data_IF_070476105224
#
_entry.id   IF_070476105224
#
_cell.length_a   1.000
_cell.length_b   1.000
_cell.length_c   1.000
_cell.angle_alpha   90.00
_cell.angle_beta   90.00
_cell.angle_gamma   90.00
#
_symmetry.space_group_name_H-M   'P 1'
#
loop_
_entity.id
_entity.type
_entity.pdbx_description
1 polymer ?
#
# COMPACT_ATOMS: atom_id res chain seq x y z
N UNK A 1 9.82 21.25 13.40
CA UNK A 1 9.69 20.18 12.21
C UNK A 1 8.56 20.08 11.53
N UNK A 2 8.15 19.77 10.41
CA UNK A 2 7.02 19.45 9.54
C UNK A 2 6.39 18.76 10.16
N UNK A 3 5.08 17.93 10.27
CA UNK A 3 4.03 16.82 10.57
C UNK A 3 3.11 16.83 9.53
N UNK A 4 2.64 15.45 9.54
CA UNK A 4 1.34 15.14 9.24
C UNK A 4 0.26 14.58 9.85
N UNK A 5 -0.75 16.07 9.72
CA UNK A 5 -1.61 15.93 10.71
C UNK A 5 -2.92 15.05 9.69
N UNK A 6 -3.93 14.76 10.41
CA UNK A 6 -5.06 14.01 9.82
C UNK A 6 -6.73 14.97 10.38
N UNK A 7 -7.33 15.25 9.29
CA UNK A 7 -8.69 15.63 9.45
C UNK A 7 -10.18 15.31 8.93
N UNK A 8 -10.77 15.58 9.42
CA UNK A 8 -12.22 14.93 8.91
C UNK A 8 -12.68 16.08 7.66
N UNK A 9 -12.62 15.92 6.86
CA UNK A 9 -12.61 16.89 5.62
C UNK A 9 -14.13 16.56 5.47
N UNK A 10 -15.10 17.77 5.40
CA UNK A 10 -16.26 18.03 4.93
C UNK A 10 -16.64 18.64 3.86
N UNK A 11 -17.31 18.41 2.84
CA UNK A 11 -17.26 19.36 1.34
C UNK A 11 -18.19 20.22 1.80
N UNK A 12 -17.92 21.51 1.96
CA UNK A 12 -18.79 22.88 1.87
C UNK A 12 -18.42 23.71 0.81
N UNK A 13 -19.57 24.64 0.48
CA UNK A 13 -19.18 25.67 -0.62
C UNK A 13 -19.88 26.86 0.39
N UNK A 14 -19.27 27.85 0.05
CA UNK A 14 -19.04 29.54 0.38
C UNK A 14 -20.57 29.94 -0.35
N UNK A 15 -21.70 30.09 0.01
CA UNK A 15 -22.49 31.12 -1.02
C UNK A 15 -22.51 32.47 0.21
N UNK A 16 -22.76 33.36 -0.39
CA UNK A 16 -23.66 34.75 0.06
C UNK A 16 -24.77 34.90 -0.09
N UNK A 17 -25.70 34.84 0.82
CA UNK A 17 -26.89 34.92 1.08
C UNK A 17 -27.28 36.19 1.97
N UNK A 18 -28.06 36.98 1.32
CA UNK A 18 -28.70 38.43 2.04
C UNK A 18 -27.62 39.26 2.80
N UNK A 19 -26.09 39.01 2.02
CA UNK A 19 -25.06 40.39 2.11
C UNK A 19 -24.22 38.84 3.13
N UNK A 20 -24.70 38.20 4.02
CA UNK A 20 -23.81 37.27 5.09
C UNK A 20 -23.21 35.43 4.09
N UNK A 21 -22.00 35.37 4.60
CA UNK A 21 -21.18 34.19 4.12
C UNK A 21 -22.13 33.12 4.91
N UNK A 22 -22.47 32.07 4.05
CA UNK A 22 -23.16 31.31 4.65
C UNK A 22 -22.19 30.13 4.05
N UNK A 23 -21.95 28.80 4.64
CA UNK A 23 -21.79 27.44 4.67
C UNK A 23 -22.81 26.11 4.15
N UNK A 24 -22.96 25.70 2.53
CA UNK A 24 -23.83 24.82 2.53
C UNK A 24 -23.18 23.81 2.20
N UNK A 25 -23.64 22.51 2.49
CA UNK A 25 -23.20 21.33 2.53
C UNK A 25 -22.83 20.70 1.04
N UNK A 26 -21.81 20.21 0.49
CA UNK A 26 -22.02 19.59 -0.74
C UNK A 26 -22.50 18.31 -0.65
N UNK A 27 -23.25 17.35 -1.76
CA UNK A 27 -23.67 16.49 -1.61
C UNK A 27 -22.50 15.37 -2.15
N UNK A 28 -21.42 15.80 -1.54
CA UNK A 28 -19.70 15.03 -1.41
C UNK A 28 -19.77 14.30 -0.51
N UNK A 29 -18.89 13.09 -0.76
CA UNK A 29 -19.01 12.12 0.51
C UNK A 29 -18.08 13.20 1.53
N UNK A 30 -17.91 12.82 3.09
CA UNK A 30 -17.27 13.79 3.55
C UNK A 30 -15.65 12.33 3.44
N UNK A 31 -14.80 12.86 3.59
CA UNK A 31 -13.42 12.41 3.72
C UNK A 31 -12.79 12.04 5.46
N UNK A 32 -13.01 10.73 5.96
CA UNK A 32 -12.11 10.45 7.03
C UNK A 32 -11.05 10.71 7.21
N UNK A 33 -9.83 11.26 8.15
CA UNK A 33 -8.63 11.36 8.32
C UNK A 33 -7.77 11.71 7.36
N UNK A 34 -7.97 12.52 6.74
CA UNK A 34 -7.50 13.17 5.16
C UNK A 34 -5.79 13.50 5.81
N UNK A 35 -4.82 13.06 5.45
CA UNK A 35 -3.83 13.57 5.71
C UNK A 35 -3.40 14.88 5.10
N UNK A 36 -2.66 15.80 5.98
CA UNK A 36 -2.80 17.05 5.51
C UNK A 36 -0.91 17.27 6.16
N UNK A 37 -0.21 18.23 5.46
CA UNK A 37 1.19 18.39 5.68
C UNK A 37 0.62 19.82 6.04
N UNK A 38 1.57 20.39 7.57
CA UNK A 38 1.65 21.14 8.19
C UNK A 38 3.19 21.68 8.55
N UNK A 39 3.38 22.96 8.33
CA UNK A 39 5.58 23.31 8.63
C UNK A 39 5.76 23.66 9.91
N UNK A 40 7.02 23.47 10.55
CA UNK A 40 6.85 23.92 11.62
C UNK A 40 6.31 24.93 12.43
N UNK A 41 6.02 26.47 11.31
CA UNK A 41 5.91 27.39 12.30
C UNK A 41 3.79 27.26 12.17
N UNK A 42 3.81 26.15 12.15
CA UNK A 42 1.78 25.94 11.55
C UNK A 42 1.63 26.38 10.68
N UNK A 43 2.13 26.73 9.82
CA UNK A 43 0.95 27.39 8.49
C UNK A 43 1.21 25.66 7.87
N UNK A 44 0.15 25.65 6.91
CA UNK A 44 -0.15 24.32 5.96
C UNK A 44 0.63 24.46 4.51
N UNK A 45 1.08 23.28 4.11
CA UNK A 45 1.25 23.16 2.83
C UNK A 45 0.29 23.36 1.25
N UNK A 46 -0.16 24.20 1.70
CA UNK A 46 -1.54 24.72 0.73
C UNK A 46 -1.50 23.69 -0.53
N UNK A 47 -0.60 23.90 -1.69
CA UNK A 47 -0.49 22.73 -2.34
C UNK A 47 -0.52 21.29 -2.50
N UNK A 48 0.30 21.11 -1.29
CA UNK A 48 0.13 19.63 -1.21
C UNK A 48 -0.99 18.79 -0.50
N UNK A 49 -1.21 19.58 0.22
CA UNK A 49 -3.10 19.61 0.79
C UNK A 49 -3.53 19.44 -0.32
N UNK A 50 -4.02 20.64 -1.16
CA UNK A 50 -4.65 20.03 -2.21
C UNK A 50 -4.49 18.65 -3.22
N UNK A 51 -4.00 18.48 -3.22
CA UNK A 51 -3.32 17.16 -3.84
C UNK A 51 -3.65 15.93 -3.39
N UNK A 52 -3.41 16.31 -2.35
CA UNK A 52 -3.84 15.08 -0.85
C UNK A 52 -5.45 14.78 -1.33
N UNK A 53 -6.30 16.24 -1.40
CA UNK A 53 -8.03 16.26 -1.42
C UNK A 53 -7.77 15.63 -2.92
N UNK A 54 -7.11 16.22 -3.89
CA UNK A 54 -7.47 15.51 -5.47
C UNK A 54 -7.73 14.18 -5.20
N UNK A 55 -6.22 13.74 -5.03
CA UNK A 55 -6.01 12.18 -4.77
C UNK A 55 -7.50 11.65 -4.07
N UNK A 56 -7.40 11.56 -3.06
CA UNK A 56 -8.46 11.31 -2.19
C UNK A 56 -10.27 11.30 -2.82
N UNK A 57 -10.40 12.10 -3.73
CA UNK A 57 -11.34 12.78 -4.19
C UNK A 57 -11.39 11.78 -5.81
N UNK A 58 -10.51 11.40 -6.28
CA UNK A 58 -10.67 10.96 -7.39
C UNK A 58 -10.69 9.20 -7.00
N UNK A 59 -11.85 9.13 -7.96
CA UNK A 59 -12.32 7.38 -7.84
C UNK A 59 -11.43 6.21 -8.29
N UNK A 60 -10.06 6.79 -8.50
CA UNK A 60 -8.77 5.46 -9.13
C UNK A 60 -8.01 5.57 -7.93
N UNK A 61 -8.34 6.27 -6.38
CA UNK A 61 -6.78 5.91 -5.14
C UNK A 61 -7.38 5.69 -4.12
N UNK A 62 -7.27 4.49 -3.32
CA UNK A 62 -7.63 4.11 -1.98
C UNK A 62 -7.14 5.02 -0.84
N UNK A 63 -7.45 5.61 0.11
CA UNK A 63 -7.16 6.59 0.83
C UNK A 63 -5.74 6.18 1.02
N UNK A 64 -5.40 5.07 1.42
CA UNK A 64 -4.39 4.23 2.31
C UNK A 64 -2.65 4.52 1.02
N UNK A 65 -3.52 4.21 -0.11
CA UNK A 65 -2.26 5.49 -1.43
C UNK A 65 -2.24 6.76 -1.30
N UNK A 66 -3.22 7.30 -0.83
CA UNK A 66 -3.19 8.32 -0.92
C UNK A 66 -2.37 9.36 0.68
N UNK A 67 -2.17 7.96 1.51
CA UNK A 67 -1.61 8.64 3.48
C UNK A 67 0.06 8.04 2.57
N UNK A 68 0.14 7.00 1.55
CA UNK A 68 1.50 6.64 1.88
C UNK A 68 2.08 7.84 0.92
N UNK A 69 1.35 8.04 -0.21
CA UNK A 69 2.15 9.32 -0.90
C UNK A 69 2.73 10.60 -0.19
N UNK A 70 1.30 11.20 1.02
CA UNK A 70 1.84 12.08 1.56
C UNK A 70 2.49 11.92 2.79
N UNK A 71 2.73 10.55 3.29
CA UNK A 71 4.32 10.44 4.11
C UNK A 71 5.36 10.62 3.40
N UNK A 72 5.68 10.43 1.96
CA UNK A 72 6.92 10.59 1.20
C UNK A 72 6.53 11.63 1.16
N UNK A 73 5.94 12.93 0.98
CA UNK A 73 5.99 14.03 0.66
C UNK A 73 6.27 14.96 2.10
N UNK A 74 6.09 14.33 3.12
CA UNK A 74 6.04 14.86 4.42
C UNK A 74 8.12 14.79 4.52
N UNK A 75 8.59 13.31 4.42
CA UNK A 75 9.93 13.77 4.34
C UNK A 75 10.57 14.23 3.78
N UNK A 76 9.84 14.70 1.89
CA UNK A 76 10.61 15.52 1.97
C UNK A 76 10.36 17.24 2.30
N UNK A 77 9.22 17.42 2.85
CA UNK A 77 9.04 18.65 3.66
C UNK A 77 10.01 18.69 4.91
N UNK A 78 10.40 17.75 6.05
CA UNK A 78 10.98 17.44 6.70
C UNK A 78 12.45 18.30 6.32
N UNK A 79 12.89 17.45 5.08
CA UNK A 79 14.01 17.97 4.32
C UNK A 79 14.32 19.26 3.83
N UNK A 80 13.39 19.74 3.23
CA UNK A 80 13.28 21.15 2.74
C UNK A 80 13.57 22.09 4.09
N UNK A 81 12.66 22.43 5.21
CA UNK A 81 13.02 22.98 6.50
C UNK A 81 14.41 22.81 6.95
N UNK A 82 15.29 21.59 6.87
CA UNK A 82 16.10 21.05 7.71
C UNK A 82 17.34 21.80 6.77
N UNK A 83 17.25 22.34 5.44
CA UNK A 83 17.90 22.72 4.38
C UNK A 83 17.67 24.02 4.21
N UNK A 84 17.07 24.85 4.89
CA UNK A 84 16.02 26.26 4.51
C UNK A 84 16.28 26.20 3.31
N UNK A 85 15.34 25.73 2.39
CA UNK A 85 15.04 25.98 0.53
C UNK A 85 13.42 25.75 0.88
N UNK A 86 13.33 26.73 -0.13
CA UNK A 86 11.73 26.87 -0.75
C UNK A 86 11.85 25.93 -1.54
N UNK A 87 10.54 25.01 -1.24
CA UNK A 87 9.89 23.99 -2.27
C UNK A 87 10.14 24.43 -3.73
N UNK A 88 9.45 25.84 -3.99
CA UNK A 88 9.44 26.42 -5.44
C UNK A 88 11.08 27.13 -6.09
N UNK A 89 11.85 26.49 -5.42
CA UNK A 89 13.44 26.96 -5.48
C UNK A 89 14.05 26.19 -6.88
N UNK A 90 13.55 26.77 -7.99
CA UNK A 90 14.38 26.34 -9.23
C UNK A 90 15.25 27.15 -9.56
N UNK A 91 16.55 27.71 -9.76
CA UNK A 91 17.00 28.48 -10.12
C UNK A 91 17.74 28.09 -11.31
N UNK A 92 18.64 28.70 -12.05
CA UNK A 92 18.80 28.50 -13.40
C UNK A 92 20.10 27.13 -13.38
N UNK A 93 21.09 27.47 -12.43
CA UNK A 93 21.67 26.34 -11.78
C UNK A 93 20.66 24.71 -11.35
N UNK A 94 21.23 23.95 -12.63
CA UNK A 94 20.38 22.65 -12.05
C UNK A 94 20.55 21.98 -10.61
N UNK A 95 22.22 22.18 -10.14
CA UNK A 95 22.40 21.19 -9.42
C UNK A 95 22.10 21.79 -7.99
N UNK A 96 21.43 23.33 -7.93
CA UNK A 96 20.82 23.89 -6.83
C UNK A 96 19.46 23.79 -6.69
N UNK A 97 18.40 23.23 -7.94
CA UNK A 97 17.12 23.12 -7.90
C UNK A 97 16.90 22.04 -6.85
N UNK A 98 16.05 22.26 -5.79
CA UNK A 98 15.34 21.56 -4.67
C UNK A 98 15.07 20.48 -4.80
N UNK A 99 14.76 19.90 -6.06
CA UNK A 99 14.73 18.80 -6.28
C UNK A 99 15.54 17.53 -6.21
N UNK A 100 16.83 18.35 -7.23
CA UNK A 100 18.06 17.70 -7.21
C UNK A 100 18.43 17.58 -6.19
N UNK A 101 18.96 18.30 -5.50
CA UNK A 101 19.58 18.67 -4.59
C UNK A 101 18.64 17.50 -3.24
N UNK A 102 17.33 17.08 -3.02
CA UNK A 102 17.21 16.33 -2.22
C UNK A 102 16.89 14.67 -3.01
N UNK A 103 17.07 14.81 -4.11
CA UNK A 103 17.69 13.23 -5.21
C UNK A 103 18.78 12.92 -4.48
N UNK A 104 19.64 14.02 -4.57
CA UNK A 104 21.35 14.04 -3.90
C UNK A 104 20.82 13.47 -2.18
N UNK A 105 20.38 14.18 -1.41
CA UNK A 105 20.17 13.62 -0.33
C UNK A 105 19.71 11.89 0.11
N UNK A 106 18.43 11.64 -1.04
CA UNK A 106 17.95 10.61 -1.25
C UNK A 106 18.80 9.15 -1.44
N UNK A 107 19.87 9.42 -2.64
CA UNK A 107 20.48 8.82 -3.05
C UNK A 107 22.11 8.06 -2.12
N UNK A 108 22.61 9.61 -0.92
CA UNK A 108 23.38 10.04 -0.02
C UNK A 108 23.14 8.64 1.27
N UNK A 109 21.81 8.93 1.85
CA UNK A 109 20.93 7.87 2.41
C UNK A 109 20.68 6.23 2.08
N UNK A 110 20.84 6.11 0.96
CA UNK A 110 20.45 5.39 0.49
C UNK A 110 21.96 4.39 0.82
N UNK A 111 22.88 5.04 0.12
CA UNK A 111 24.50 4.58 -0.04
C UNK A 111 24.83 4.56 1.35
N UNK A 112 24.64 5.16 2.55
CA UNK A 112 24.61 4.88 3.94
C UNK A 112 24.16 3.75 4.34
N UNK A 113 23.14 3.37 4.11
CA UNK A 113 22.40 1.88 4.89
C UNK A 113 21.07 2.88 5.25
N UNK A 114 21.24 4.19 5.90
CA UNK A 114 19.82 4.73 6.49
C UNK A 114 18.47 4.73 5.87
N UNK A 115 18.72 4.43 4.33
CA UNK A 115 17.10 4.45 3.89
C UNK A 115 17.25 2.88 2.63
N UNK A 116 15.93 2.26 2.86
CA UNK A 116 16.10 0.99 1.54
C UNK A 116 15.93 1.61 0.30
N UNK A 117 16.48 0.82 -0.55
CA UNK A 117 16.88 1.41 -2.30
C UNK A 117 14.71 1.87 -2.46
N UNK A 118 14.31 0.64 -2.08
CA UNK A 118 12.75 0.83 -2.61
C UNK A 118 11.71 2.29 -1.75
N UNK A 119 12.20 2.50 -0.52
CA UNK A 119 11.50 4.00 -0.10
C UNK A 119 13.12 5.08 -0.69
N UNK A 120 14.08 5.36 -1.28
CA UNK A 120 14.39 6.30 -2.05
C UNK A 120 13.87 6.53 -3.15
N UNK A 121 13.42 5.56 -4.00
CA UNK A 121 12.41 5.23 -4.98
C UNK A 121 10.95 5.76 -5.08
N UNK A 122 10.65 5.54 -3.97
CA UNK A 122 8.66 5.93 -3.71
C UNK A 122 8.91 7.17 -3.25
N UNK A 123 9.81 7.71 -2.35
CA UNK A 123 9.94 9.34 -1.92
C UNK A 123 10.34 10.02 -2.76
N UNK A 124 10.99 9.61 -4.25
CA UNK A 124 11.51 10.50 -5.16
C UNK A 124 9.97 10.52 -6.42
N UNK A 125 9.81 9.29 -6.37
CA UNK A 125 8.38 9.24 -7.43
C UNK A 125 7.18 10.09 -7.11
N UNK A 126 7.22 10.06 -5.55
CA UNK A 126 6.07 10.73 -5.03
C UNK A 126 5.95 12.34 -5.14
N UNK A 127 7.41 12.67 -5.11
CA UNK A 127 7.58 13.90 -5.24
C UNK A 127 7.17 14.60 -7.04
N UNK A 128 7.71 13.63 -7.52
CA UNK A 128 7.81 14.03 -9.10
C UNK A 128 6.47 13.98 -9.44
N UNK A 129 5.57 13.12 -8.70
CA UNK A 129 3.92 13.14 -9.19
C UNK A 129 3.29 14.25 -8.52
N UNK A 130 3.89 15.17 -7.72
CA UNK A 130 3.31 16.28 -6.90
C UNK A 130 3.41 17.59 -8.11
N UNK A 131 4.80 17.66 -8.25
CA UNK A 131 4.93 18.61 -9.05
C UNK A 131 4.38 18.29 -10.58
N UNK A 132 4.49 17.07 -11.24
CA UNK A 132 3.24 16.98 -12.37
C UNK A 132 2.38 16.98 -12.13
N UNK A 133 1.43 17.19 -10.96
CA UNK A 133 0.06 17.45 -11.00
C UNK A 133 0.19 19.12 -11.06
N UNK A 134 0.74 19.83 -10.29
CA UNK A 134 1.33 21.11 -10.20
C UNK A 134 1.25 21.55 -11.25
N UNK A 135 1.78 21.01 -12.12
CA UNK A 135 2.12 21.77 -13.61
C UNK A 135 0.45 21.28 -14.65
N UNK A 136 0.39 20.65 -14.43
CA UNK A 136 -1.18 20.32 -15.08
C UNK A 136 -2.30 21.02 -14.31
N UNK A 137 -1.91 21.55 -12.84
CA UNK A 137 -3.15 22.38 -12.31
C UNK A 137 -2.40 24.01 -12.44
N UNK A 138 -1.54 24.43 -13.41
CA UNK A 138 -0.88 25.57 -13.82
C UNK A 138 -0.73 26.26 -12.18
N UNK A 139 -0.31 25.51 -11.24
CA UNK A 139 -0.30 26.13 -9.84
C UNK A 139 1.52 26.53 -9.74
N UNK A 140 2.37 25.74 -10.59
CA UNK A 140 3.33 26.19 -10.49
C UNK A 140 4.04 26.42 -11.90
N UNK A 141 4.68 27.97 -12.00
CA UNK A 141 5.75 28.28 -13.76
C UNK A 141 7.11 28.85 -13.12
N UNK A 142 7.62 27.56 -12.91
CA UNK A 142 9.02 28.20 -13.07
C UNK A 142 9.92 28.85 -14.32
N UNK A 143 10.51 29.87 -14.05
CA UNK A 143 11.50 30.22 -14.94
C UNK A 143 12.55 29.10 -15.79
N UNK A 144 12.86 28.39 -14.58
CA UNK A 144 13.47 27.49 -15.19
C UNK A 144 12.81 25.87 -15.22
N UNK A 145 13.45 24.85 -16.35
CA UNK A 145 12.83 23.51 -16.33
C UNK A 145 13.12 22.92 -14.81
N UNK A 146 12.00 22.17 -14.19
CA UNK A 146 12.48 21.35 -12.70
C UNK A 146 13.28 20.25 -13.19
N UNK A 147 13.13 19.63 -14.27
CA UNK A 147 13.75 18.42 -14.26
C UNK A 147 13.80 17.87 -16.00
N UNK A 148 14.98 17.34 -16.70
CA UNK A 148 14.70 16.84 -18.03
C UNK A 148 14.01 15.64 -18.29
N UNK A 149 12.78 15.63 -18.72
CA UNK A 149 12.22 14.58 -19.56
C UNK A 149 12.84 13.12 -20.39
N UNK A 150 12.61 12.05 -19.29
CA UNK A 150 13.36 10.83 -20.53
C UNK A 150 12.31 9.52 -21.04
N UNK A 151 12.43 9.23 -21.71
CA UNK A 151 11.62 7.89 -22.41
C UNK A 151 12.59 6.51 -21.89
N UNK A 152 12.02 6.19 -20.82
CA UNK A 152 12.76 4.61 -20.58
C UNK A 152 11.73 3.80 -21.35
N UNK A 153 12.62 2.59 -21.94
CA UNK A 153 12.29 1.34 -22.34
C UNK A 153 11.42 0.46 -21.21
N UNK A 154 10.02 0.05 -20.91
CA UNK A 154 9.66 -1.08 -20.06
C UNK A 154 9.59 -2.51 -20.78
N UNK A 155 10.52 -3.46 -21.01
CA UNK A 155 10.10 -4.82 -21.34
C UNK A 155 8.88 -5.67 -20.49
N UNK A 156 7.90 -5.87 -21.24
CA UNK A 156 6.89 -6.69 -20.50
C UNK A 156 6.56 -8.08 -21.33
N UNK A 157 6.79 -8.46 -20.64
CA UNK A 157 6.69 -10.49 -20.90
C UNK A 157 4.94 -10.49 -20.64
N UNK A 158 4.63 -10.86 -21.65
CA UNK A 158 3.52 -11.49 -21.49
C UNK A 158 3.27 -13.01 -20.71
N UNK A 159 2.01 -13.30 -20.12
CA UNK A 159 2.35 -15.00 -20.04
C UNK A 159 2.32 -15.95 -20.86
N UNK A 160 2.37 -15.85 -21.93
CA UNK A 160 2.63 -16.48 -23.05
C UNK A 160 4.09 -16.49 -23.94
N UNK A 161 4.85 -15.37 -23.25
CA UNK A 161 6.17 -15.38 -23.45
C UNK A 161 6.95 -14.32 -24.26
N UNK A 162 6.29 -13.75 -25.02
CA UNK A 162 6.39 -12.60 -26.08
C UNK A 162 6.32 -10.88 -25.01
N UNK A 163 7.63 -10.71 -25.58
CA UNK A 163 8.38 -9.60 -24.92
C UNK A 163 7.59 -8.23 -25.61
N UNK A 164 6.86 -7.33 -25.26
CA UNK A 164 6.78 -5.77 -25.64
C UNK A 164 7.35 -5.17 -25.19
N UNK A 165 7.81 -4.34 -25.72
CA UNK A 165 8.82 -2.79 -24.94
C UNK A 165 7.95 -1.60 -25.03
N UNK A 166 7.48 -1.01 -24.10
CA UNK A 166 6.99 -0.34 -23.62
C UNK A 166 7.36 1.25 -23.56
N UNK A 167 7.16 2.06 -24.28
CA UNK A 167 8.20 3.41 -23.74
C UNK A 167 7.23 4.15 -22.52
N UNK A 168 7.79 4.29 -21.51
CA UNK A 168 7.55 5.23 -20.82
C UNK A 168 7.74 6.41 -20.31
N UNK A 169 7.32 7.83 -20.34
CA UNK A 169 7.78 9.24 -20.01
C UNK A 169 8.26 8.79 -18.31
N UNK A 170 9.70 9.33 -18.44
CA UNK A 170 10.29 9.54 -17.10
C UNK A 170 11.43 10.53 -16.65
N UNK A 171 11.86 10.34 -15.82
CA UNK A 171 12.97 11.73 -15.19
C UNK A 171 13.83 11.99 -15.47
N UNK A 172 15.22 12.62 -15.59
CA UNK A 172 16.74 12.28 -14.68
C UNK A 172 16.16 12.30 -13.25
N UNK A 173 15.54 12.93 -12.43
CA UNK A 173 14.93 12.93 -11.63
C UNK A 173 14.77 11.38 -10.66
N UNK A 174 14.33 10.66 -11.46
CA UNK A 174 14.47 9.49 -10.80
C UNK A 174 15.25 8.61 -10.40
N UNK A 175 15.19 8.01 -8.88
CA UNK A 175 16.07 7.02 -8.41
C UNK A 175 15.80 5.53 -9.13
N UNK A 176 16.78 4.64 -9.62
CA UNK A 176 16.10 3.25 -10.16
C UNK A 176 16.80 2.61 -8.93
N UNK A 177 15.50 1.67 -8.54
CA UNK A 177 15.40 0.64 -7.17
C UNK A 177 16.36 -0.81 -7.84
N UNK A 178 17.56 -0.01 -8.21
CA UNK A 178 18.77 -1.22 -7.99
C UNK A 178 18.89 -2.11 -6.98
N UNK A 179 18.27 -3.60 -6.81
CA UNK A 179 18.51 -4.31 -5.68
C UNK A 179 19.77 -4.55 -5.40
N UNK A 180 20.78 -4.87 -4.52
CA UNK A 180 21.78 -5.25 -4.25
C UNK A 180 22.03 -6.56 -5.11
N UNK A 181 22.66 -6.78 -5.86
CA UNK A 181 22.50 -8.81 -6.56
C UNK A 181 22.92 -9.20 -5.51
N UNK A 182 22.61 -10.13 -4.90
CA UNK A 182 23.71 -11.26 -4.24
C UNK A 182 22.44 -11.68 -2.75
N UNK A 183 21.37 -10.96 -2.40
CA UNK A 183 21.38 -11.78 -1.20
C UNK A 183 19.44 -11.94 -1.55
N UNK A 184 19.36 -13.23 -1.12
CA UNK A 184 17.67 -13.49 -1.46
C UNK A 184 16.55 -13.09 -0.30
N UNK A 185 16.20 -11.48 -0.67
CA UNK A 185 16.03 -10.90 0.08
C UNK A 185 14.33 -10.45 -0.20
N UNK A 186 13.27 -11.04 0.42
CA UNK A 186 11.89 -10.85 0.94
C UNK A 186 11.91 -8.90 0.96
N UNK A 187 10.19 -8.86 0.68
CA UNK A 187 10.08 -7.75 0.40
C UNK A 187 10.70 -6.84 2.42
N UNK A 188 10.98 -5.97 2.25
CA UNK A 188 11.48 -5.15 3.22
C UNK A 188 13.14 -5.83 4.15
N UNK A 189 13.79 -6.99 3.39
CA UNK A 189 14.79 -7.78 3.49
C UNK A 189 15.03 -8.92 4.78
N UNK A 190 13.34 -9.27 4.59
CA UNK A 190 12.90 -10.50 5.08
C UNK A 190 14.18 -11.47 4.60
N UNK A 191 14.14 -12.38 5.43
CA UNK A 191 14.79 -13.69 5.04
C UNK A 191 14.00 -14.79 5.21
N UNK A 192 13.36 -16.02 3.70
CA UNK A 192 12.47 -16.67 4.13
C UNK A 192 13.31 -17.72 5.37
N UNK A 193 12.03 -18.18 6.16
CA UNK A 193 11.95 -19.22 7.67
C UNK A 193 12.68 -20.34 7.34
N UNK A 194 13.60 -20.92 7.44
CA UNK A 194 13.83 -22.50 6.93
C UNK A 194 13.11 -23.34 7.70
N UNK A 195 13.18 -24.40 7.27
CA UNK A 195 12.35 -25.43 7.24
C UNK A 195 12.28 -25.95 8.92
N UNK A 196 13.71 -25.99 9.40
CA UNK A 196 13.88 -26.23 10.64
C UNK A 196 13.02 -25.22 11.70
N UNK A 197 13.24 -23.99 11.61
CA UNK A 197 12.67 -23.00 12.23
C UNK A 197 11.06 -22.74 11.89
N UNK A 198 10.48 -23.24 10.67
CA UNK A 198 8.96 -23.39 10.51
C UNK A 198 8.79 -24.76 11.79
N UNK A 199 8.98 -25.53 11.04
CA UNK A 199 8.54 -26.59 12.14
C UNK A 199 8.48 -26.24 13.77
N UNK A 200 9.58 -25.72 14.21
CA UNK A 200 9.80 -24.85 15.63
C UNK A 200 8.79 -23.86 15.84
N UNK A 201 8.62 -23.26 15.52
CA UNK A 201 7.76 -22.44 14.94
C UNK A 201 6.15 -22.86 15.55
N UNK A 202 5.58 -23.98 14.15
CA UNK A 202 4.48 -24.41 14.58
C UNK A 202 4.24 -25.50 15.53
N UNK A 203 5.64 -25.92 16.24
CA UNK A 203 5.17 -26.65 17.53
C UNK A 203 5.11 -25.92 18.82
N UNK A 204 5.41 -24.71 18.68
CA UNK A 204 5.63 -23.63 20.01
C UNK A 204 3.87 -22.90 19.48
N UNK A 205 3.61 -22.72 18.48
CA UNK A 205 2.21 -22.30 17.97
C UNK A 205 1.58 -23.62 18.60
N UNK A 206 1.49 -24.60 18.33
CA UNK A 206 0.43 -25.75 18.77
C UNK A 206 0.25 -25.63 20.29
N UNK A 207 1.34 -25.37 21.09
CA UNK A 207 1.60 -25.77 22.28
C UNK A 207 1.36 -23.96 23.35
N UNK A 208 1.40 -23.11 22.61
CA UNK A 208 1.02 -21.91 23.43
C UNK A 208 0.14 -21.12 22.80
N UNK A 209 0.00 -20.78 21.38
CA UNK A 209 -0.98 -19.52 20.51
C UNK A 209 -2.25 -20.18 20.69
N UNK A 210 -3.21 -19.51 20.54
CA UNK A 210 -4.78 -19.35 20.19
C UNK A 210 -4.77 -20.45 19.20
N UNK A 211 -5.71 -21.52 18.95
CA UNK A 211 -6.01 -22.70 17.74
C UNK A 211 -5.88 -21.64 16.45
N UNK A 212 -6.84 -20.28 16.53
CA UNK A 212 -6.80 -19.88 14.86
C UNK A 212 -5.64 -19.46 14.65
N UNK A 213 -4.54 -19.03 15.61
CA UNK A 213 -3.09 -18.26 15.48
C UNK A 213 -2.10 -19.68 14.31
N UNK A 214 -2.57 -20.67 15.25
CA UNK A 214 -1.87 -22.00 14.65
C UNK A 214 -2.24 -22.66 13.10
N UNK A 215 -3.97 -22.02 13.13
CA UNK A 215 -3.90 -22.34 11.97
C UNK A 215 -3.92 -21.73 10.75
N UNK A 216 -3.96 -20.35 10.80
CA UNK A 216 -3.33 -19.15 10.65
C UNK A 216 -1.87 -19.25 9.81
N UNK A 217 -0.85 -19.44 10.94
CA UNK A 217 0.28 -20.03 10.61
C UNK A 217 0.86 -21.14 9.22
N UNK A 218 -0.20 -22.39 9.66
CA UNK A 218 -0.16 -23.07 9.01
C UNK A 218 -0.65 -23.31 7.45
N UNK A 219 -1.87 -22.20 7.20
CA UNK A 219 -2.05 -21.91 6.45
C UNK A 219 -1.32 -20.56 5.53
N UNK A 220 -0.38 -19.84 6.29
CA UNK A 220 0.86 -19.21 5.83
C UNK A 220 1.87 -19.79 5.00
N UNK A 221 2.37 -20.35 5.69
CA UNK A 221 3.66 -21.69 5.42
C UNK A 221 2.89 -22.43 4.72
N UNK A 222 2.17 -22.92 4.53
CA UNK A 222 1.88 -24.47 3.47
C UNK A 222 1.45 -23.69 2.17
N UNK A 223 0.59 -22.85 2.09
CA UNK A 223 -0.26 -22.17 1.15
C UNK A 223 0.32 -21.26 0.31
N UNK A 224 1.40 -20.31 0.99
CA UNK A 224 1.87 -19.23 0.72
C UNK A 224 0.66 -17.76 0.85
N UNK A 225 -0.23 -17.91 1.57
CA UNK A 225 -1.35 -17.03 1.19
C UNK A 225 -0.80 -15.59 2.26
N UNK A 226 -0.88 -14.42 1.37
CA UNK A 226 -0.89 -13.32 1.85
C UNK A 226 -1.72 -13.05 3.64
N UNK A 227 -1.17 -12.55 4.60
CA UNK A 227 -1.76 -12.73 5.75
C UNK A 227 -3.16 -12.20 5.57
N UNK A 228 -3.55 -10.91 5.08
CA UNK A 228 -5.33 -10.17 4.17
C UNK A 228 -5.78 -11.15 3.78
N UNK A 229 -5.55 -12.34 2.83
CA UNK A 229 -6.38 -13.18 2.14
C UNK A 229 -6.52 -13.99 3.11
N UNK A 230 -6.07 -14.56 4.14
CA UNK A 230 -5.88 -15.41 5.52
C UNK A 230 -6.92 -14.89 6.14
N UNK A 231 -6.84 -13.81 6.40
CA UNK A 231 -8.17 -13.52 6.99
C UNK A 231 -9.36 -13.22 6.75
N UNK A 232 -9.58 -12.88 5.01
CA UNK A 232 -10.35 -12.99 4.69
C UNK A 232 -11.00 -14.38 4.08
N UNK A 233 -10.50 -15.62 4.11
CA UNK A 233 -10.86 -17.00 3.69
C UNK A 233 -12.24 -16.78 4.53
N UNK A 234 -13.51 -17.54 3.14
CA UNK A 234 -14.59 -17.92 3.84
C UNK A 234 -14.85 -19.32 4.05
N UNK A 235 -15.82 -20.32 4.98
CA UNK A 235 -15.98 -21.46 5.47
C UNK A 235 -16.59 -21.87 3.66
N UNK A 236 -16.97 -21.48 2.79
CA UNK A 236 -17.27 -22.00 1.77
C UNK A 236 -16.22 -21.78 0.52
N UNK A 237 -15.36 -21.38 1.14
CA UNK A 237 -13.56 -21.30 0.00
C UNK A 237 -13.04 -22.51 0.17
N UNK A 238 -13.52 -23.01 1.44
CA UNK A 238 -12.84 -24.46 1.94
C UNK A 238 -13.81 -25.36 1.35
N UNK A 239 -15.17 -25.75 1.59
CA UNK A 239 -15.95 -26.63 0.60
C UNK A 239 -16.38 -26.14 -0.99
N UNK A 240 -15.28 -25.39 -1.36
CA UNK A 240 -15.75 -25.52 -2.74
C UNK A 240 -13.92 -25.74 -3.24
N UNK A 241 -12.81 -26.08 -2.67
CA UNK A 241 -11.76 -26.79 -2.88
C UNK A 241 -11.94 -27.32 -3.69
N UNK A 242 -10.85 -27.55 -4.92
CA UNK A 242 -10.89 -28.49 -5.96
C UNK A 242 -9.76 -29.46 -5.77
N UNK A 243 -10.15 -31.15 -5.82
CA UNK A 243 -9.66 -31.95 -6.38
C UNK A 243 -8.14 -31.83 -6.99
N UNK A 244 -7.08 -32.00 -6.59
CA UNK A 244 -6.13 -32.35 -7.61
C UNK A 244 -5.89 -33.55 -7.70
N UNK A 245 -5.76 -34.05 -9.28
CA UNK A 245 -5.60 -35.81 -9.33
C UNK A 245 -4.71 -35.83 -8.58
N UNK A 246 -4.54 -37.19 -8.45
CA UNK A 246 -3.27 -38.20 -7.96
C UNK A 246 -2.67 -37.60 -7.24
N UNK A 247 -3.02 -36.22 -6.56
CA UNK A 247 -1.99 -35.41 -5.36
C UNK A 247 -2.81 -35.61 -4.29
N UNK A 248 -2.23 -36.04 -2.79
CA UNK A 248 -3.29 -35.66 -1.77
C UNK A 248 -3.19 -34.04 -1.12
N UNK A 249 -3.12 -32.87 -1.95
CA UNK A 249 -3.53 -31.76 -2.54
C UNK A 249 -4.90 -31.30 -3.26
N UNK A 250 -5.37 -29.84 -2.92
CA UNK A 250 -6.24 -29.17 -2.53
C UNK A 250 -5.68 -28.06 -3.33
N UNK A 251 -6.99 -27.36 -4.18
CA UNK A 251 -6.74 -26.19 -4.65
C UNK A 251 -8.07 -25.16 -4.27
N UNK A 252 -7.69 -23.85 -3.33
CA UNK A 252 -8.52 -22.93 -2.96
C UNK A 252 -8.32 -21.67 -4.12
N UNK A 253 -9.27 -21.84 -4.85
CA UNK A 253 -9.74 -20.20 -5.50
C UNK A 253 -9.88 -19.01 -4.50
N UNK A 254 -9.13 -17.97 -5.08
CA UNK A 254 -8.63 -17.13 -4.46
C UNK A 254 -8.93 -15.73 -5.12
N UNK A 255 -9.37 -14.15 -4.27
CA UNK A 255 -9.56 -13.34 -5.41
C UNK A 255 -10.71 -12.67 -5.73
N UNK A 256 -11.19 -11.90 -6.34
CA UNK A 256 -12.50 -11.41 -6.69
C UNK A 256 -13.46 -12.41 -7.59
N UNK A 257 -12.69 -13.34 -8.39
CA UNK A 257 -12.84 -14.22 -9.12
C UNK A 257 -13.62 -15.81 -8.67
N UNK A 258 -13.31 -15.78 -7.58
CA UNK A 258 -13.77 -17.21 -6.30
C UNK A 258 -14.94 -16.83 -5.82
N UNK A 259 -16.12 -17.98 -5.37
CA UNK A 259 -16.88 -17.92 -5.38
C UNK A 259 -16.80 -18.50 -3.82
N UNK A 260 -17.10 -18.18 -2.83
CA UNK A 260 -17.11 -16.95 -2.01
C UNK A 260 -15.68 -16.07 -2.86
N UNK A 261 -15.78 -14.47 -3.07
CA UNK A 261 -14.96 -13.62 -3.32
C UNK A 261 -14.19 -14.13 -2.08
N UNK A 262 -12.38 -13.72 -2.50
CA UNK A 262 -11.20 -13.53 -1.02
C UNK A 262 -10.48 -12.72 -1.48
N UNK A 263 -10.46 -11.37 -0.64
CA UNK A 263 -9.00 -10.19 -1.29
C UNK A 263 -8.46 -10.13 -1.36
N UNK A 264 -7.76 -9.99 -2.16
CA UNK A 264 -6.43 -10.37 -2.67
C UNK A 264 -5.21 -9.00 -2.90
N UNK A 265 -3.93 -9.14 -2.49
CA UNK A 265 -3.66 -7.87 -3.16
C UNK A 265 -3.43 -7.35 -4.91
N UNK A 266 -3.79 -6.31 -4.78
CA UNK A 266 -4.40 -5.98 -6.44
C UNK A 266 -5.47 -6.68 -7.37
N UNK A 267 -6.30 -7.44 -6.32
CA UNK A 267 -7.45 -7.65 -6.76
C UNK A 267 -7.06 -9.62 -7.72
N UNK A 268 -5.73 -9.99 -7.50
CA UNK A 268 -5.24 -10.81 -8.63
C UNK A 268 -6.25 -12.35 -7.93
N UNK A 269 -7.16 -12.73 -9.07
CA UNK A 269 -7.43 -14.46 -9.12
C UNK A 269 -6.44 -15.41 -9.07
N UNK A 270 -6.60 -16.38 -8.72
CA UNK A 270 -5.88 -17.52 -8.47
C UNK A 270 -6.15 -18.50 -7.67
N UNK A 271 -5.16 -20.02 -8.29
CA UNK A 271 -5.51 -21.31 -7.50
C UNK A 271 -4.38 -21.54 -6.82
N UNK A 272 -4.84 -21.90 -5.31
CA UNK A 272 -3.53 -22.18 -4.36
C UNK A 272 -3.14 -23.46 -4.24
N UNK A 273 -2.18 -24.19 -3.90
CA UNK A 273 -2.44 -25.30 -3.95
C UNK A 273 -2.29 -25.13 -1.65
N UNK A 274 -2.90 -26.65 -1.62
CA UNK A 274 -3.03 -26.58 0.10
C UNK A 274 -2.94 -28.31 0.17
N UNK A 275 -2.50 -28.64 1.20
CA UNK A 275 -2.65 -30.08 1.56
C UNK A 275 -4.08 -30.46 2.21
N UNK A 276 -4.32 -31.59 2.07
CA UNK A 276 -5.41 -32.22 2.32
C UNK A 276 -5.62 -32.41 3.83
N UNK A 277 -4.62 -33.06 4.29
CA UNK A 277 -5.22 -32.49 6.21
C UNK A 277 -5.43 -31.32 6.44
N UNK A 278 -4.68 -30.52 6.32
CA UNK A 278 -4.72 -29.22 6.59
C UNK A 278 -6.54 -28.13 6.59
N UNK A 279 -6.23 -28.80 4.81
CA UNK A 279 -8.04 -28.49 4.53
C UNK A 279 -9.02 -28.83 5.24
N UNK A 280 -8.66 -30.21 5.54
CA UNK A 280 -9.96 -31.08 6.57
C UNK A 280 -9.91 -30.46 8.09
N UNK A 281 -8.77 -30.05 8.65
CA UNK A 281 -8.62 -29.52 10.00
C UNK A 281 -9.42 -28.03 10.74
N UNK A 282 -9.21 -27.73 8.95
CA UNK A 282 -9.82 -26.48 8.95
C UNK A 282 -11.42 -26.12 8.78
N UNK A 283 -11.87 -27.14 8.19
CA UNK A 283 -13.54 -27.66 8.10
C UNK A 283 -13.69 -28.05 9.42
N UNK A 284 -12.90 -29.06 10.16
CA UNK A 284 -13.15 -29.44 11.50
C UNK A 284 -13.18 -27.93 12.13
N UNK A 285 -12.62 -27.03 12.26
CA UNK A 285 -12.42 -25.85 13.00
C UNK A 285 -13.55 -25.11 12.62
N UNK A 286 -14.14 -25.06 11.66
CA UNK A 286 -15.03 -24.11 11.21
C UNK A 286 -16.39 -24.82 11.45
N UNK A 287 -16.68 -25.98 12.15
CA UNK A 287 -17.57 -26.62 12.70
C UNK A 287 -17.42 -26.47 13.95
N UNK A 288 -16.67 -26.38 14.85
CA UNK A 288 -15.92 -26.40 16.00
C UNK A 288 -17.20 -25.17 17.27
N UNK A 289 -17.45 -25.87 18.09
CA UNK A 289 -18.12 -24.98 18.91
C UNK A 289 -17.42 -23.66 19.58
N UNK A 290 -16.25 -23.69 19.19
CA UNK A 290 -15.29 -22.27 19.48
C UNK A 290 -16.06 -21.58 18.36
N UNK A 291 -15.59 -21.84 17.40
CA UNK A 291 -15.95 -20.78 16.21
C UNK A 291 -17.16 -20.41 15.65
N UNK A 292 -18.20 -21.56 16.10
CA UNK A 292 -19.38 -21.06 16.03
C UNK A 292 -20.09 -19.95 16.83
N UNK A 293 -19.48 -20.07 17.97
CA UNK A 293 -19.84 -19.38 19.51
C UNK A 293 -19.29 -17.58 19.12
N UNK A 294 -18.19 -17.73 18.39
CA UNK A 294 -17.67 -16.30 17.34
C UNK A 294 -18.38 -16.02 16.73
N UNK A 295 -19.03 -17.17 15.80
CA UNK A 295 -20.16 -16.71 14.37
C UNK A 295 -21.31 -15.88 15.37
N UNK A 296 -21.77 -16.33 16.53
CA UNK A 296 -23.12 -15.85 16.82
C UNK A 296 -22.87 -13.94 17.50
N UNK A 297 -21.70 -13.95 17.49
CA UNK A 297 -21.09 -12.57 18.11
C UNK A 297 -21.13 -11.71 17.02
N UNK A 298 -20.53 -11.84 16.15
CA UNK A 298 -19.93 -11.41 14.54
C UNK A 298 -20.82 -11.06 13.95
N UNK A 299 -20.72 -9.56 13.26
CA UNK A 299 -21.73 -8.81 12.33
C UNK A 299 -22.11 -9.87 11.34
N UNK A 300 -23.51 -9.43 10.79
CA UNK A 300 -23.71 -10.11 9.95
C UNK A 300 -22.90 -10.32 8.23
N UNK A 301 -22.30 -9.83 8.05
CA UNK A 301 -21.29 -9.38 6.96
C UNK A 301 -20.37 -10.16 7.11
N UNK A 302 -19.87 -10.56 8.51
CA UNK A 302 -18.60 -11.17 8.83
C UNK A 302 -19.06 -12.49 9.36
N UNK A 303 -20.09 -13.00 9.46
CA UNK A 303 -20.40 -14.57 10.32
C UNK A 303 -19.49 -15.64 8.68
N UNK A 304 -19.53 -15.50 7.30
CA UNK A 304 -19.00 -16.51 6.77
C UNK A 304 -17.41 -16.24 6.51
N UNK A 305 -16.60 -15.39 7.53
CA UNK A 305 -15.31 -15.63 7.67
C UNK A 305 -14.93 -17.11 8.05
N UNK A 306 -13.92 -17.30 7.82
CA UNK A 306 -13.22 -18.64 8.35
C UNK A 306 -12.94 -18.25 9.98
N UNK A 307 -11.90 -17.04 10.01
CA UNK A 307 -11.45 -16.71 11.41
C UNK A 307 -12.09 -15.63 12.24
N UNK A 308 -12.78 -15.87 13.11
CA UNK A 308 -13.76 -14.78 13.56
C UNK A 308 -12.93 -13.70 15.14
N UNK A 309 -12.66 -12.61 15.48
CA UNK A 309 -12.66 -12.51 16.59
C UNK A 309 -13.07 -13.02 17.72
N UNK A 310 -12.49 -12.92 18.82
CA UNK A 310 -13.60 -12.89 20.01
C UNK A 310 -14.46 -11.88 20.71
N UNK A 311 -14.10 -10.42 20.20
CA UNK A 311 -14.96 -9.46 20.52
C UNK A 311 -15.16 -8.63 19.25
N UNK A 312 -16.32 -8.03 19.23
CA UNK A 312 -16.70 -7.08 18.32
C UNK A 312 -16.00 -5.91 17.74
#
# INVERSE_FOLDING_TARGET
MASLEKINYQPRRAEISDGSLQWSALKRKPIKNLPQIVWEDNSTWAEANLWALDQATSSKRDLKTVRSNMFHLLAYAKWLEAESIQWWHFPERESERCLVRFRGALVAARNSGDLAPSTASQRMAAVIRFYKWMQVRRLISPEWPMWEQRFVGIKLTNPFGFEHTMQVASTDLAIPNRKVAGAIQLEDGLLPVSISAMKEILVLADCNATEELSLMLRLGFFSGLRIGSITDLKVQTLHNATTVPEVGWKRLEVGPGARPPVSTKFSASGSVPIPEELLESLISYSMSTRRLKRQMLANPEDQDLLFLTRYR
#
